data_IF_635369157692
#
_entry.id   IF_635369157692
#
_cell.length_a   1.000
_cell.length_b   1.000
_cell.length_c   1.000
_cell.angle_alpha   90.00
_cell.angle_beta   90.00
_cell.angle_gamma   90.00
#
_symmetry.space_group_name_H-M   'P 1'
#
loop_
_entity.id
_entity.type
_entity.pdbx_description
1 polymer ?
#
# COMPACT_ATOMS: atom_id res chain seq x y z
N UNK A 1 0.88 6.71 11.48
CA UNK A 1 1.83 6.99 10.04
C UNK A 1 0.08 7.55 8.57
N UNK A 2 -1.17 6.69 8.86
CA UNK A 2 -1.72 7.78 7.92
C UNK A 2 -1.95 8.94 7.86
N UNK A 3 -1.94 9.55 9.23
CA UNK A 3 -2.12 11.45 9.08
C UNK A 3 -0.88 11.69 8.80
N UNK A 4 0.61 11.49 8.88
CA UNK A 4 1.48 12.13 8.15
C UNK A 4 1.29 11.65 6.29
N UNK A 5 0.91 10.82 6.09
CA UNK A 5 0.67 9.89 4.61
C UNK A 5 -0.11 10.90 4.32
N UNK A 6 -1.60 11.72 4.58
CA UNK A 6 -2.02 12.81 4.73
C UNK A 6 -1.68 13.76 4.25
N UNK A 7 -0.79 14.41 4.88
CA UNK A 7 -0.18 15.75 5.02
C UNK A 7 0.79 15.76 3.70
N UNK A 8 1.13 14.27 3.47
CA UNK A 8 2.54 14.21 2.58
C UNK A 8 2.10 14.25 1.45
N UNK A 9 0.60 13.34 0.49
CA UNK A 9 0.16 13.23 -0.33
C UNK A 9 -1.28 13.84 -0.49
N UNK A 10 -1.66 14.75 -1.51
CA UNK A 10 -2.83 15.66 -1.29
C UNK A 10 -3.86 14.59 -2.31
N UNK A 11 -5.03 14.84 -2.22
CA UNK A 11 -5.90 14.14 -3.33
C UNK A 11 -5.75 14.63 -4.78
N UNK A 12 -5.18 15.94 -5.53
CA UNK A 12 -5.29 15.90 -6.21
C UNK A 12 -3.84 15.01 -6.98
N UNK A 13 -2.95 14.59 -5.98
CA UNK A 13 -2.02 13.69 -6.42
C UNK A 13 -2.28 11.91 -6.63
N UNK A 14 -3.42 12.03 -6.05
CA UNK A 14 -4.19 10.53 -5.82
C UNK A 14 -5.36 10.47 -7.32
N UNK A 15 -5.86 11.56 -7.42
CA UNK A 15 -6.57 11.96 -8.72
C UNK A 15 -5.52 11.23 -9.86
N UNK A 16 -4.82 12.07 -10.09
CA UNK A 16 -3.97 12.42 -10.91
C UNK A 16 -2.52 11.24 -10.94
N UNK A 17 -2.93 10.22 -9.94
CA UNK A 17 -1.80 9.21 -9.70
C UNK A 17 -1.37 8.44 -10.95
N UNK A 18 -2.08 7.97 -11.97
CA UNK A 18 -1.96 7.11 -12.57
C UNK A 18 -1.11 7.64 -14.35
N UNK A 19 -1.29 9.33 -14.05
CA UNK A 19 -0.09 10.06 -14.75
C UNK A 19 1.28 9.79 -14.37
N UNK A 20 1.80 9.78 -13.25
CA UNK A 20 2.78 9.46 -12.36
C UNK A 20 3.50 8.09 -12.27
N UNK A 21 2.19 6.97 -12.32
CA UNK A 21 2.80 5.92 -11.98
C UNK A 21 1.87 5.03 -12.78
N UNK A 22 2.18 5.07 -14.35
CA UNK A 22 1.42 4.66 -15.28
C UNK A 22 1.16 3.12 -14.82
N UNK A 23 2.02 2.19 -14.34
CA UNK A 23 2.66 0.59 -13.78
C UNK A 23 2.35 0.53 -12.49
N UNK A 24 1.15 -0.57 -12.26
CA UNK A 24 0.42 -0.38 -10.98
C UNK A 24 0.63 0.92 -10.18
N UNK A 25 -0.27 1.64 -10.67
CA UNK A 25 -0.91 2.78 -9.99
C UNK A 25 -1.23 2.53 -8.76
N UNK A 26 -1.03 3.45 -7.51
CA UNK A 26 -1.22 3.45 -6.63
C UNK A 26 -2.52 3.66 -6.07
N UNK A 27 -3.19 2.82 -5.39
CA UNK A 27 -5.00 2.91 -4.77
C UNK A 27 -5.22 3.61 -3.15
N UNK A 28 -4.21 3.18 -2.87
CA UNK A 28 -4.03 4.57 -1.70
C UNK A 28 -3.30 5.68 -1.76
N UNK A 29 -3.02 6.81 -0.53
CA UNK A 29 -2.34 7.89 0.17
C UNK A 29 -0.87 7.49 0.27
N UNK A 30 -1.05 5.86 1.49
CA UNK A 30 0.29 5.62 1.52
C UNK A 30 0.91 4.55 0.64
N UNK A 31 0.11 3.93 -0.41
CA UNK A 31 0.90 3.06 -1.50
C UNK A 31 1.28 4.64 -2.59
N UNK A 32 1.14 5.23 -2.82
CA UNK A 32 1.68 6.30 -3.42
C UNK A 32 2.66 6.80 -2.81
N UNK A 33 2.72 7.48 -1.48
CA UNK A 33 3.69 7.77 -0.70
C UNK A 33 4.77 6.89 -0.80
N UNK A 34 4.72 5.67 -0.47
CA UNK A 34 5.69 4.51 -0.83
C UNK A 34 6.56 4.20 -1.88
N UNK A 35 5.40 4.61 -3.04
CA UNK A 35 5.73 4.21 -4.15
C UNK A 35 6.42 5.63 -4.55
N UNK A 36 6.40 6.70 -4.17
CA UNK A 36 7.21 7.61 -4.66
C UNK A 36 8.86 7.32 -3.96
N UNK A 37 9.10 6.76 -2.88
CA UNK A 37 9.86 6.66 -2.29
C UNK A 37 11.04 5.74 -2.87
N UNK A 38 10.18 4.38 -3.02
CA UNK A 38 10.89 3.03 -4.33
C UNK A 38 11.27 3.93 -5.81
N UNK A 39 10.08 4.95 -6.23
CA UNK A 39 10.84 5.27 -7.37
C UNK A 39 11.80 6.35 -7.20
N UNK A 40 11.71 7.16 -6.37
CA UNK A 40 12.99 7.89 -6.37
C UNK A 40 14.41 6.68 -6.23
N UNK A 41 14.86 5.56 -5.62
CA UNK A 41 16.08 5.10 -5.19
C UNK A 41 16.07 3.95 -6.78
N UNK A 42 14.48 3.61 -6.92
CA UNK A 42 14.65 2.72 -8.32
C UNK A 42 13.56 2.99 -9.90
N UNK A 43 14.39 4.04 -10.53
CA UNK A 43 13.52 4.86 -11.58
C UNK A 43 13.71 3.70 -13.04
N UNK A 44 13.20 3.04 -12.64
CA UNK A 44 12.87 1.87 -13.57
C UNK A 44 11.22 1.26 -13.56
N UNK A 45 10.89 1.21 -15.01
CA UNK A 45 9.75 0.16 -14.99
C UNK A 45 10.24 -1.52 -14.63
N UNK A 46 10.79 -1.53 -14.85
CA UNK A 46 11.56 -3.38 -14.34
C UNK A 46 11.39 -3.57 -12.93
N UNK A 47 12.06 -1.97 -12.08
CA UNK A 47 12.08 -2.65 -10.50
C UNK A 47 10.53 -2.38 -10.50
N UNK A 48 9.61 -1.17 -10.80
CA UNK A 48 8.37 -1.18 -10.31
C UNK A 48 7.53 -2.31 -10.46
N UNK A 49 7.72 -3.22 -11.63
CA UNK A 49 7.21 -4.69 -11.99
C UNK A 49 7.51 -5.96 -10.95
N UNK A 50 8.91 -6.02 -10.11
CA UNK A 50 9.37 -6.52 -9.57
C UNK A 50 8.41 -6.36 -8.07
N UNK A 51 8.23 -5.63 -7.74
CA UNK A 51 6.92 -5.66 -6.74
C UNK A 51 5.54 -5.86 -7.21
N UNK A 52 4.82 -7.02 -6.41
CA UNK A 52 3.74 -7.43 -6.50
C UNK A 52 2.85 -6.63 -5.94
N UNK A 53 1.58 -6.10 -6.87
CA UNK A 53 0.71 -5.33 -6.11
C UNK A 53 -0.32 -6.08 -6.38
N UNK A 54 -0.20 -7.24 -5.71
CA UNK A 54 -1.73 -8.21 -5.56
C UNK A 54 -2.33 -7.31 -4.26
N UNK A 55 -3.44 -7.50 -3.46
CA UNK A 55 -3.47 -7.36 -2.03
C UNK A 55 -2.84 -8.42 -1.26
N UNK A 56 -2.36 -7.77 0.02
CA UNK A 56 -1.59 -8.53 1.17
C UNK A 56 -1.40 -7.88 2.35
N UNK A 57 -1.53 -8.89 3.01
CA UNK A 57 -1.43 -7.83 4.60
C UNK A 57 0.23 -8.62 5.00
N UNK A 58 0.68 -7.16 4.83
CA UNK A 58 2.79 -7.32 5.11
C UNK A 58 3.65 -9.10 4.24
N UNK A 59 4.00 -9.58 5.22
CA UNK A 59 4.55 -10.98 4.33
C UNK A 59 3.34 -12.03 4.37
N UNK A 60 2.24 -12.15 4.44
CA UNK A 60 1.26 -13.12 4.01
C UNK A 60 0.31 -13.15 2.60
N UNK A 61 0.79 -14.27 1.87
CA UNK A 61 0.31 -14.77 0.57
C UNK A 61 -0.95 -14.09 0.74
N UNK A 62 -1.80 -13.71 -0.72
CA UNK A 62 -3.34 -13.44 -0.65
C UNK A 62 -3.92 -15.06 -0.42
N UNK A 63 -3.51 -15.83 -0.47
CA UNK A 63 -4.51 -16.79 0.28
C UNK A 63 -4.49 -17.26 1.93
N UNK A 64 -3.55 -16.45 2.15
CA UNK A 64 -3.85 -15.82 4.14
C UNK A 64 -5.01 -14.67 4.04
N UNK A 65 -5.80 -14.15 3.04
CA UNK A 65 -6.86 -13.22 3.73
C UNK A 65 -7.94 -14.70 2.94
N UNK A 66 -7.78 -14.89 2.01
CA UNK A 66 -9.01 -16.20 2.18
C UNK A 66 -9.16 -17.31 3.46
N UNK A 67 -8.44 -17.74 4.11
CA UNK A 67 -8.70 -17.85 5.47
C UNK A 67 -9.27 -17.88 6.24
N UNK A 68 -9.56 -16.27 6.82
CA UNK A 68 -10.15 -15.72 7.94
C UNK A 68 -10.89 -14.68 7.10
N UNK A 69 -12.37 -14.39 7.29
CA UNK A 69 -13.30 -13.39 6.95
C UNK A 69 -12.65 -12.12 7.58
N UNK A 70 -12.38 -11.95 8.58
CA UNK A 70 -11.63 -10.83 9.50
C UNK A 70 -10.40 -10.10 8.29
N UNK A 71 -9.65 -10.53 7.74
CA UNK A 71 -9.02 -10.30 7.04
C UNK A 71 -9.14 -9.80 5.54
N UNK A 72 -10.18 -10.28 5.08
CA UNK A 72 -10.87 -10.06 3.47
C UNK A 72 -10.94 -8.59 3.37
N UNK A 73 -11.86 -8.12 4.64
CA UNK A 73 -11.69 -6.80 4.57
C UNK A 73 -10.60 -5.72 5.36
N UNK A 74 -9.49 -6.22 5.59
CA UNK A 74 -8.85 -5.37 6.24
C UNK A 74 -6.97 -5.42 5.01
N UNK A 75 -7.43 -4.66 4.19
CA UNK A 75 -6.15 -4.70 3.57
C UNK A 75 -5.48 -3.11 4.09
N UNK A 76 -4.54 -3.97 4.97
CA UNK A 76 -3.65 -2.64 5.76
C UNK A 76 -1.85 -3.35 5.16
N UNK A 77 -2.05 -2.69 4.05
CA UNK A 77 -0.35 -3.00 3.45
C UNK A 77 0.78 -2.80 4.45
N UNK A 78 0.75 -2.36 5.24
CA UNK A 78 1.46 -2.50 6.52
C UNK A 78 1.12 -3.02 7.45
N UNK A 79 0.08 -4.48 7.65
CA UNK A 79 -0.02 -5.03 8.78
C UNK A 79 -0.52 -4.19 9.91
N UNK A 80 -0.34 -3.27 10.31
CA UNK A 80 -0.01 -2.64 12.10
C UNK A 80 -1.93 -2.66 12.27
N UNK A 81 -2.63 -2.52 11.80
CA UNK A 81 -4.31 -2.04 11.63
C UNK A 81 -4.33 -3.36 11.96
N UNK A 82 -3.94 -4.55 11.89
CA UNK A 82 -5.23 -5.78 12.55
C UNK A 82 -5.68 -5.57 13.78
N UNK A 83 -6.84 -5.57 14.02
CA UNK A 83 -7.31 -5.26 14.98
C UNK A 83 -7.28 -6.96 15.59
N UNK A 84 -7.37 -7.36 17.00
CA UNK A 84 -6.79 -8.57 17.63
C UNK A 84 -5.78 -9.39 17.54
N UNK A 85 -4.54 -9.09 16.75
CA UNK A 85 -3.21 -9.30 17.29
C UNK A 85 -2.30 -8.72 17.84
N UNK A 86 -2.47 -7.07 17.75
CA UNK A 86 -1.67 -6.09 18.76
C UNK A 86 -2.49 -5.72 19.97
N UNK A 87 -2.79 -5.38 20.88
CA UNK A 87 -3.12 -4.36 22.12
C UNK A 87 -3.62 -3.49 22.34
N UNK A 88 -2.88 -2.51 21.34
CA UNK A 88 -2.52 -0.93 21.10
C UNK A 88 -2.66 -1.24 19.27
N UNK A 89 -3.49 -0.16 18.98
CA UNK A 89 -3.50 0.52 17.26
C UNK A 89 -2.79 1.73 17.39
N UNK A 90 -1.52 1.23 17.56
CA UNK A 90 -0.38 2.64 17.16
C UNK A 90 -0.51 3.73 16.08
#
# INVERSE_FOLDING_TARGET
LKEMVNEKVSDEQMENAHFKFPIQTPTSKEEFYYRSIFTEHFPSDTAALSVPSVPSVACSSPAALEWDESFKNMNDPSGRAVAKVHSDAY
#
